data_IF_940514251445
#
_entry.id   IF_940514251445
#
_cell.length_a   1.000
_cell.length_b   1.000
_cell.length_c   1.000
_cell.angle_alpha   90.00
_cell.angle_beta   90.00
_cell.angle_gamma   90.00
#
_symmetry.space_group_name_H-M   'P 1'
#
loop_
_entity.id
_entity.type
_entity.pdbx_description
1 polymer ?
#
# COMPACT_ATOMS: atom_id res chain seq x y z
N UNK A 1 -10.74 -7.97 -5.58
CA UNK A 1 -10.67 -7.47 -4.18
C UNK A 1 -8.86 -6.99 -4.69
N UNK A 2 -9.37 -5.90 -5.14
CA UNK A 2 -7.45 -4.57 -5.22
C UNK A 2 -7.28 -4.01 -3.83
N UNK A 3 -6.08 -4.10 -2.97
CA UNK A 3 -5.64 -3.56 -2.19
C UNK A 3 -4.21 -2.45 -2.14
N UNK A 4 -4.77 -1.25 -1.80
CA UNK A 4 -3.85 -0.21 -2.50
C UNK A 4 -3.12 0.46 -1.01
N UNK A 5 -2.02 0.21 -1.06
CA UNK A 5 -1.09 0.89 0.07
C UNK A 5 -0.99 2.42 -0.45
N UNK A 6 -1.47 3.22 -0.32
CA UNK A 6 -1.19 4.98 -0.49
C UNK A 6 -0.39 5.49 0.64
N UNK A 7 0.94 5.77 0.18
CA UNK A 7 1.66 5.54 1.05
C UNK A 7 2.53 7.06 0.32
N UNK A 8 3.15 8.06 0.65
CA UNK A 8 3.72 9.39 1.00
C UNK A 8 5.15 8.74 -0.03
N UNK A 9 5.47 9.34 -0.68
CA UNK A 9 7.09 8.81 -0.96
C UNK A 9 8.04 9.32 -0.34
N UNK A 10 8.10 10.24 0.84
CA UNK A 10 8.93 10.72 1.25
C UNK A 10 8.92 9.95 2.67
N UNK A 11 8.04 9.31 3.36
CA UNK A 11 7.49 8.24 4.28
C UNK A 11 8.01 6.79 3.57
N UNK A 12 7.91 6.71 2.40
CA UNK A 12 8.15 5.40 1.83
C UNK A 12 9.78 5.15 1.94
N UNK A 13 10.27 6.56 1.48
CA UNK A 13 11.78 6.83 1.69
C UNK A 13 12.29 6.16 2.34
N UNK A 14 12.07 7.36 3.84
CA UNK A 14 12.10 7.16 4.84
C UNK A 14 12.52 5.74 5.57
N UNK A 15 11.39 5.02 5.75
CA UNK A 15 10.81 3.60 5.92
C UNK A 15 11.94 2.66 4.88
N UNK A 16 12.38 3.01 3.94
CA UNK A 16 13.07 2.42 3.14
C UNK A 16 14.75 2.71 3.33
N UNK A 17 15.22 3.44 3.69
CA UNK A 17 16.67 3.48 3.98
C UNK A 17 16.67 3.62 5.62
N UNK A 18 15.77 3.90 6.72
CA UNK A 18 15.91 2.86 8.40
C UNK A 18 15.96 1.35 8.48
N UNK A 19 15.77 1.01 7.27
CA UNK A 19 15.27 -0.65 7.10
C UNK A 19 16.49 -1.13 7.57
N UNK A 20 16.86 -1.72 8.87
CA UNK A 20 17.57 -2.86 9.17
C UNK A 20 17.35 -4.40 8.87
N UNK A 21 17.62 -5.07 7.95
CA UNK A 21 17.83 -6.10 7.67
C UNK A 21 19.01 -6.88 7.18
N UNK A 22 19.52 -7.69 7.53
CA UNK A 22 20.51 -8.24 6.84
C UNK A 22 20.35 -8.65 5.39
N UNK A 23 21.59 -8.25 4.21
CA UNK A 23 21.26 -8.17 3.46
C UNK A 23 20.63 -6.83 2.63
N UNK A 24 20.15 -5.88 3.38
CA UNK A 24 20.00 -4.35 2.80
C UNK A 24 21.10 -3.25 3.31
N UNK A 25 22.31 -3.63 3.58
CA UNK A 25 22.77 -2.74 3.89
C UNK A 25 23.49 -1.82 3.07
N UNK A 26 22.97 -2.20 1.66
CA UNK A 26 23.34 -0.79 0.83
C UNK A 26 21.93 -0.09 0.06
N UNK A 27 20.90 -0.11 0.82
CA UNK A 27 20.08 0.98 0.51
C UNK A 27 20.45 1.85 -0.03
N UNK A 28 19.80 2.26 -1.50
CA UNK A 28 20.20 3.84 -1.86
C UNK A 28 18.88 4.53 -2.06
N UNK A 29 18.87 6.06 -1.74
CA UNK A 29 18.15 6.82 -2.09
C UNK A 29 18.10 7.24 -3.25
N UNK A 30 19.26 7.47 -4.31
CA UNK A 30 18.63 7.12 -5.95
C UNK A 30 17.91 6.14 -6.84
N UNK A 31 18.46 4.83 -5.88
CA UNK A 31 17.60 3.92 -6.27
C UNK A 31 16.24 3.65 -6.27
N UNK A 32 15.73 4.02 -4.90
CA UNK A 32 14.51 4.49 -4.56
C UNK A 32 13.54 5.53 -5.07
N UNK A 33 14.36 6.37 -5.52
CA UNK A 33 13.45 7.36 -6.36
C UNK A 33 13.37 6.89 -7.79
N UNK A 34 14.55 5.96 -8.20
CA UNK A 34 14.12 5.43 -9.82
C UNK A 34 12.97 4.64 -9.90
N UNK A 35 13.10 3.94 -8.54
CA UNK A 35 11.65 3.07 -8.26
C UNK A 35 10.47 3.75 -8.27
N UNK A 36 10.37 4.48 -7.33
CA UNK A 36 9.62 5.15 -7.08
C UNK A 36 8.69 5.95 -8.16
N UNK A 37 9.85 6.55 -8.98
CA UNK A 37 9.11 7.39 -10.05
C UNK A 37 8.37 6.55 -11.07
N UNK A 38 9.02 5.58 -11.33
CA UNK A 38 8.16 4.43 -12.18
C UNK A 38 6.64 3.75 -11.84
N UNK A 39 6.62 4.04 -11.00
CA UNK A 39 5.45 3.00 -9.48
C UNK A 39 4.57 4.78 -9.55
N UNK A 40 4.91 6.03 -9.49
CA UNK A 40 4.04 6.82 -9.70
C UNK A 40 3.84 6.91 -10.85
N UNK A 41 4.36 6.79 -12.02
CA UNK A 41 4.09 7.06 -13.23
C UNK A 41 3.36 6.15 -13.82
N UNK A 42 3.36 4.29 -13.31
CA UNK A 42 2.88 3.44 -14.05
C UNK A 42 1.23 3.04 -13.26
N UNK A 43 1.26 3.26 -11.69
CA UNK A 43 0.28 2.81 -11.15
C UNK A 43 -1.19 3.75 -10.97
N UNK A 44 -1.31 4.98 -11.72
CA UNK A 44 -2.62 5.63 -11.60
C UNK A 44 -3.63 5.26 -12.50
N UNK A 45 -2.90 4.99 -13.67
CA UNK A 45 -4.38 3.90 -14.52
C UNK A 45 -4.78 2.94 -14.05
N UNK A 46 -3.95 1.96 -13.29
CA UNK A 46 -4.38 0.56 -12.59
C UNK A 46 -5.26 1.00 -11.72
N UNK A 47 -4.95 1.94 -10.84
CA UNK A 47 -5.70 2.23 -9.50
C UNK A 47 -6.78 2.79 -9.64
N UNK A 48 -7.24 3.88 -10.80
CA UNK A 48 -8.63 4.21 -11.44
C UNK A 48 -9.73 3.20 -12.05
N UNK A 49 -8.52 2.45 -12.73
CA UNK A 49 -9.09 1.18 -13.54
C UNK A 49 -10.33 0.67 -12.15
N UNK A 50 -9.34 -0.21 -10.97
CA UNK A 50 -10.01 -1.02 -10.28
C UNK A 50 -11.16 0.41 -9.49
N UNK A 51 -10.91 1.28 -9.42
CA UNK A 51 -11.55 2.10 -8.45
C UNK A 51 -12.92 2.49 -9.32
N UNK A 52 -12.79 2.48 -10.57
CA UNK A 52 -14.09 2.30 -11.26
C UNK A 52 -14.97 1.20 -11.36
N UNK A 53 -14.58 0.20 -11.48
CA UNK A 53 -14.71 -1.33 -10.84
C UNK A 53 -15.81 -1.63 -9.63
N UNK A 54 -15.16 -0.37 -8.66
CA UNK A 54 -15.45 -1.13 -7.04
C UNK A 54 -15.04 -1.90 -6.46
N UNK A 55 -13.96 -2.58 -7.15
CA UNK A 55 -12.74 -3.21 -6.32
C UNK A 55 -11.62 -3.14 -5.73
N UNK A 56 -11.04 -1.87 -5.88
CA UNK A 56 -9.86 -1.18 -4.99
C UNK A 56 -10.08 -0.90 -3.83
N UNK A 57 -9.98 -1.03 -2.53
CA UNK A 57 -9.81 -0.76 -1.05
C UNK A 57 -8.23 -0.31 -0.86
N UNK A 58 -8.58 1.09 -1.10
CA UNK A 58 -7.53 1.83 -0.27
C UNK A 58 -7.08 2.35 0.84
N UNK A 59 -6.12 2.24 1.45
CA UNK A 59 -5.65 2.01 3.15
C UNK A 59 -4.47 3.30 3.34
N UNK A 60 -4.83 4.33 3.45
CA UNK A 60 -3.35 5.35 4.10
C UNK A 60 -2.56 4.54 4.84
N UNK A 61 -0.88 4.60 4.45
CA UNK A 61 -0.33 3.86 5.43
C UNK A 61 0.76 5.01 5.79
N UNK A 62 0.26 6.40 5.34
CA UNK A 62 1.38 7.00 6.27
C UNK A 62 1.66 7.37 7.27
N UNK A 63 0.89 6.78 7.71
CA UNK A 63 0.72 6.91 9.49
C UNK A 63 1.80 5.94 10.56
N UNK A 64 1.07 5.20 11.56
CA UNK A 64 2.00 3.80 12.00
C UNK A 64 1.43 2.92 11.19
N UNK A 65 2.28 1.28 11.70
CA UNK A 65 1.93 -0.10 11.28
C UNK A 65 0.35 -0.33 12.30
N UNK A 66 0.50 0.41 13.19
CA UNK A 66 -1.02 -0.68 14.01
C UNK A 66 -2.20 0.63 13.68
N UNK A 67 -2.22 1.62 13.52
CA UNK A 67 -3.25 2.36 13.04
C UNK A 67 -3.62 1.88 11.54
N UNK A 68 -2.59 1.92 10.61
CA UNK A 68 -2.24 1.30 9.18
C UNK A 68 -3.59 0.05 9.18
N UNK A 69 -3.10 -0.90 10.13
CA UNK A 69 -3.57 -2.45 10.37
C UNK A 69 -5.10 -2.27 10.53
N UNK A 70 -5.57 -1.47 11.46
CA UNK A 70 -6.68 -0.88 12.11
C UNK A 70 -7.48 -0.53 11.18
N UNK A 71 -7.06 0.57 10.10
CA UNK A 71 -7.95 1.35 9.11
C UNK A 71 -8.11 -0.16 7.85
N UNK A 72 -6.76 -0.91 7.31
CA UNK A 72 -6.90 -2.18 6.39
C UNK A 72 -8.32 -3.10 7.35
N UNK A 73 -8.13 -3.27 8.37
CA UNK A 73 -9.10 -4.31 9.12
C UNK A 73 -10.84 -3.84 8.90
N UNK A 74 -11.06 -2.75 9.46
CA UNK A 74 -11.95 -2.31 9.76
C UNK A 74 -12.68 -2.01 7.89
N UNK A 75 -11.95 -1.24 7.12
CA UNK A 75 -12.25 -1.64 5.65
C UNK A 75 -12.56 -3.07 5.55
N UNK A 76 -11.20 -3.78 5.62
CA UNK A 76 -12.10 -5.19 4.87
C UNK A 76 -13.61 -5.78 5.46
N UNK A 77 -13.53 -5.48 6.65
CA UNK A 77 -15.25 -6.27 7.66
C UNK A 77 -16.05 -5.54 6.74
N UNK A 78 -16.12 -4.25 5.94
CA UNK A 78 -17.22 -3.46 5.68
C UNK A 78 -17.36 -4.28 4.45
N UNK A 79 -16.55 -4.33 3.79
CA UNK A 79 -16.73 -5.45 2.50
C UNK A 79 -17.27 -6.59 2.29
N UNK A 80 -18.32 -7.05 1.38
CA UNK A 80 -19.31 -8.01 0.88
C UNK A 80 -18.24 -9.18 0.21
N UNK A 81 -17.04 -8.64 -0.66
CA UNK A 81 -16.21 -10.03 -0.74
C UNK A 81 -15.19 -10.68 0.72
N UNK A 82 -14.89 -9.51 1.26
CA UNK A 82 -14.45 -10.13 2.39
C UNK A 82 -14.78 -11.26 3.47
N UNK A 83 -16.49 -10.68 3.48
CA UNK A 83 -17.16 -11.96 4.16
C UNK A 83 -17.49 -13.05 3.43
N UNK A 84 -17.49 -12.92 2.48
CA UNK A 84 -17.71 -14.30 1.54
C UNK A 84 -16.12 -15.39 1.35
N UNK A 85 -14.97 -14.35 1.33
CA UNK A 85 -13.79 -14.84 1.40
C UNK A 85 -13.52 -15.87 3.02
N UNK A 86 -14.13 -14.83 4.19
CA UNK A 86 -13.78 -15.42 5.48
C UNK A 86 -15.01 -16.56 5.76
N UNK A 87 -16.11 -16.51 5.53
CA UNK A 87 -17.14 -17.21 5.88
C UNK A 87 -17.79 -16.96 6.68
N UNK A 88 -17.91 -15.45 7.08
CA UNK A 88 -18.55 -14.70 7.92
C UNK A 88 -19.84 -13.97 7.43
N UNK A 89 -20.39 -14.61 6.37
CA UNK A 89 -21.42 -13.98 5.68
C UNK A 89 -22.87 -15.25 6.30
#
# INVERSE_FOLDING_TARGET
MVLFFNCPEQVAMNRFLTRKLAGREKDDGEMFTKRFQEFDKLNPDIVEHYRKRGLLLEVDTSGETMTSFQMLKSALEKTSVWSLLTGMA
#
